data_IF_612865726924
#
_entry.id   IF_612865726924
#
_cell.length_a   1.000
_cell.length_b   1.000
_cell.length_c   1.000
_cell.angle_alpha   90.00
_cell.angle_beta   90.00
_cell.angle_gamma   90.00
#
_symmetry.space_group_name_H-M   'P 1'
#
loop_
_entity.id
_entity.type
_entity.pdbx_description
1 polymer ?
#
# COMPACT_ATOMS: atom_id res chain seq x y z
N UNK A 1 28.44 -3.55 11.67
CA UNK A 1 27.23 -3.83 11.43
C UNK A 1 26.86 -3.95 9.47
N UNK A 2 26.43 -4.25 8.78
CA UNK A 2 26.19 -4.29 7.12
C UNK A 2 25.61 -3.14 7.10
N UNK A 3 26.28 -2.46 5.61
CA UNK A 3 25.43 -1.69 5.37
C UNK A 3 24.44 -2.17 4.41
N UNK A 4 23.19 -1.52 4.69
CA UNK A 4 21.85 -1.59 3.79
C UNK A 4 21.86 -0.54 3.04
N UNK A 5 20.60 -1.14 1.92
CA UNK A 5 20.79 -0.55 0.88
C UNK A 5 19.16 -0.87 0.96
N UNK A 6 18.63 0.96 0.93
CA UNK A 6 17.42 1.70 0.91
C UNK A 6 16.72 1.88 -0.26
N UNK A 7 15.51 1.72 -1.27
CA UNK A 7 14.87 2.18 -1.79
C UNK A 7 13.75 3.08 -1.88
N UNK A 8 13.80 4.66 -1.40
CA UNK A 8 12.61 5.50 -1.11
C UNK A 8 11.53 5.75 -2.71
N UNK A 9 10.38 5.05 -2.26
CA UNK A 9 9.33 5.45 -3.58
C UNK A 9 8.78 6.48 -3.14
N UNK A 10 8.49 7.78 -3.84
CA UNK A 10 7.76 8.73 -3.20
C UNK A 10 7.13 9.49 -4.51
N UNK A 11 5.91 10.42 -4.42
CA UNK A 11 5.71 11.50 -5.35
C UNK A 11 6.49 12.65 -5.04
N UNK A 12 6.95 12.88 -3.56
CA UNK A 12 7.75 14.20 -2.72
C UNK A 12 9.13 13.96 -3.16
N UNK A 13 9.74 14.62 -3.81
CA UNK A 13 11.37 15.18 -3.70
C UNK A 13 11.60 15.61 -1.98
N UNK A 14 10.56 16.81 -1.88
CA UNK A 14 10.94 17.09 -0.07
C UNK A 14 10.89 15.81 0.97
N UNK A 15 9.89 14.85 0.44
CA UNK A 15 10.11 13.15 1.96
C UNK A 15 11.10 12.29 1.50
N UNK A 16 11.59 12.26 -0.13
CA UNK A 16 13.02 11.77 -0.56
C UNK A 16 13.97 12.42 0.13
N UNK A 17 14.49 13.53 0.34
CA UNK A 17 15.63 13.86 0.87
C UNK A 17 15.51 14.33 2.65
N UNK A 18 14.00 14.17 3.26
CA UNK A 18 13.83 14.15 4.64
C UNK A 18 14.47 12.70 5.20
N UNK A 19 14.29 11.60 4.14
CA UNK A 19 14.07 10.18 4.46
C UNK A 19 15.93 10.23 4.50
N UNK A 20 16.47 10.78 3.30
CA UNK A 20 18.23 10.57 3.29
C UNK A 20 18.88 11.30 4.33
N UNK A 21 18.18 12.41 4.82
CA UNK A 21 18.66 13.06 6.37
C UNK A 21 18.59 12.48 7.63
N UNK A 22 17.28 11.24 7.32
CA UNK A 22 17.06 10.87 8.74
C UNK A 22 17.60 9.16 8.94
N UNK A 23 18.00 8.72 8.02
CA UNK A 23 18.64 7.23 7.57
C UNK A 23 20.18 7.46 7.76
N UNK A 24 20.82 6.57 8.50
CA UNK A 24 22.36 7.06 9.15
C UNK A 24 23.07 6.74 7.88
N UNK A 25 23.67 7.83 7.70
CA UNK A 25 25.03 7.85 6.88
C UNK A 25 25.98 6.37 6.42
N UNK A 26 26.02 5.13 7.11
CA UNK A 26 26.42 4.18 6.74
C UNK A 26 25.25 3.28 5.48
N UNK A 27 24.17 3.75 5.44
CA UNK A 27 23.59 3.26 4.90
C UNK A 27 22.85 3.73 3.85
N UNK A 28 23.06 3.30 2.41
CA UNK A 28 22.77 3.70 1.04
C UNK A 28 21.58 3.59 1.15
N UNK A 29 20.93 4.73 0.81
CA UNK A 29 19.65 5.63 0.20
C UNK A 29 19.66 6.03 -1.60
N UNK A 30 18.54 5.37 -1.71
CA UNK A 30 18.09 5.63 -3.22
C UNK A 30 16.90 6.36 -2.91
N UNK A 31 16.52 7.17 -4.14
CA UNK A 31 14.97 7.29 -3.88
C UNK A 31 14.49 7.50 -5.45
N UNK A 32 13.39 7.26 -5.99
CA UNK A 32 12.30 7.62 -6.76
C UNK A 32 11.63 8.16 -6.96
N UNK A 33 11.62 9.29 -7.45
CA UNK A 33 10.20 10.20 -7.67
C UNK A 33 9.29 9.87 -8.45
N UNK A 34 8.18 9.28 -8.13
CA UNK A 34 6.97 8.48 -8.76
C UNK A 34 6.77 9.60 -9.95
N UNK A 35 6.74 9.08 -11.41
CA UNK A 35 6.23 9.74 -12.90
C UNK A 35 5.51 8.95 -13.77
N UNK A 36 5.07 9.53 -14.26
CA UNK A 36 4.06 8.68 -15.84
C UNK A 36 5.61 7.66 -16.52
N UNK A 37 5.54 6.63 -16.96
CA UNK A 37 6.41 5.98 -17.50
C UNK A 37 7.56 5.34 -16.63
N UNK A 38 8.19 5.56 -15.57
CA UNK A 38 9.00 5.20 -14.67
C UNK A 38 9.13 3.61 -14.39
N UNK A 39 9.68 3.10 -14.61
CA UNK A 39 9.98 0.69 -14.58
C UNK A 39 10.45 0.94 -13.17
N UNK A 40 9.39 0.94 -11.97
CA UNK A 40 9.87 0.38 -10.78
C UNK A 40 10.79 -1.04 -10.19
N UNK A 41 10.22 -1.88 -11.05
CA UNK A 41 10.88 -3.15 -11.09
C UNK A 41 12.58 -3.11 -11.84
N UNK A 42 12.86 -2.58 -13.07
CA UNK A 42 13.94 -2.44 -13.46
C UNK A 42 14.97 -1.54 -11.69
N UNK A 43 14.34 -0.82 -11.43
CA UNK A 43 15.04 0.28 -10.60
C UNK A 43 15.09 -0.69 -9.17
N UNK A 44 14.19 -1.39 -8.86
CA UNK A 44 14.84 -2.90 -7.64
C UNK A 44 15.80 -3.46 -8.31
N UNK A 45 15.94 -4.11 -9.36
CA UNK A 45 17.32 -4.79 -9.84
C UNK A 45 18.39 -4.27 -10.25
N UNK A 46 18.45 -2.80 -10.61
CA UNK A 46 19.77 -1.85 -10.52
C UNK A 46 20.19 -1.70 -9.41
N UNK A 47 19.28 -1.40 -8.09
CA UNK A 47 20.27 -1.08 -6.62
C UNK A 47 20.05 -1.97 -5.95
N UNK A 48 19.36 -3.24 -6.45
CA UNK A 48 19.40 -4.31 -5.25
C UNK A 48 18.71 -3.77 -3.41
N UNK A 49 18.18 -3.12 -3.75
CA UNK A 49 17.59 -2.80 -1.99
C UNK A 49 17.34 -4.02 -0.94
N UNK A 50 17.30 -3.48 0.39
CA UNK A 50 17.11 -5.03 1.69
C UNK A 50 16.16 -4.40 1.87
N UNK A 51 15.36 -2.70 1.94
CA UNK A 51 14.01 -2.31 2.23
C UNK A 51 13.85 -1.11 1.32
N UNK A 52 12.34 -1.61 0.68
CA UNK A 52 11.80 -0.17 0.31
C UNK A 52 11.12 0.49 0.90
N UNK A 53 10.55 1.92 1.29
CA UNK A 53 10.06 2.73 1.77
C UNK A 53 9.36 3.18 0.91
N UNK A 54 8.19 2.76 1.04
CA UNK A 54 7.09 3.34 0.16
C UNK A 54 6.08 4.56 0.46
N UNK A 55 5.82 5.59 0.26
CA UNK A 55 5.12 6.76 0.87
C UNK A 55 3.61 6.66 -0.07
N UNK A 56 3.06 7.43 0.73
CA UNK A 56 1.62 6.64 0.05
C UNK A 56 1.09 7.93 -0.38
N UNK A 57 1.17 9.42 0.24
CA UNK A 57 0.68 10.74 -0.34
C UNK A 57 0.67 10.85 -2.04
N UNK A 58 -0.90 10.84 -2.60
CA UNK A 58 -1.24 11.35 -3.44
C UNK A 58 -1.44 9.71 -4.73
N UNK A 59 -0.56 8.44 -3.65
CA UNK A 59 -0.81 7.16 -4.64
C UNK A 59 -1.84 6.74 -5.23
N UNK A 60 -2.03 6.32 -6.62
CA UNK A 60 -3.20 5.94 -6.94
C UNK A 60 -3.33 5.01 -7.13
N UNK A 61 -4.28 4.10 -7.16
CA UNK A 61 -4.81 3.07 -6.69
C UNK A 61 -4.19 2.04 -8.06
N UNK A 62 -3.74 1.75 -8.62
CA UNK A 62 -3.00 1.04 -10.13
C UNK A 62 -1.29 1.09 -9.24
N UNK A 63 -0.91 2.11 -8.62
CA UNK A 63 0.72 1.85 -8.32
C UNK A 63 0.96 0.73 -7.31
N UNK A 64 0.38 0.80 -6.25
CA UNK A 64 0.04 -0.08 -4.87
C UNK A 64 0.24 -1.36 -5.90
N UNK A 65 -0.57 -1.42 -6.11
CA UNK A 65 -0.79 -3.29 -7.20
C UNK A 65 0.25 -3.79 -8.05
N UNK A 66 0.77 -2.70 -8.54
CA UNK A 66 2.25 -2.51 -9.23
C UNK A 66 3.33 -3.25 -8.07
N UNK A 67 3.61 -2.19 -6.99
CA UNK A 67 4.38 -2.36 -5.72
C UNK A 67 4.43 -3.75 -5.09
N UNK A 68 2.87 -4.11 -5.25
CA UNK A 68 2.70 -5.41 -4.21
C UNK A 68 3.25 -6.46 -5.26
N UNK A 69 2.49 -6.91 -6.69
CA UNK A 69 3.43 -7.64 -7.44
C UNK A 69 4.62 -7.75 -7.60
N UNK A 70 5.68 -6.44 -8.04
CA UNK A 70 6.78 -6.30 -7.19
C UNK A 70 7.14 -7.13 -6.23
N UNK A 71 6.91 -6.42 -5.09
CA UNK A 71 7.05 -7.12 -3.99
C UNK A 71 6.97 -8.87 -3.74
N UNK A 72 6.09 -9.24 -4.38
CA UNK A 72 5.47 -10.68 -4.10
C UNK A 72 6.66 -11.11 -5.30
N UNK A 73 7.65 -10.78 -5.91
CA UNK A 73 8.33 -11.03 -6.39
C UNK A 73 9.95 -11.69 -6.10
N UNK A 74 9.67 -10.07 -5.60
CA UNK A 74 10.99 -9.88 -4.66
C UNK A 74 10.77 -10.33 -2.81
N UNK A 75 10.92 -11.07 -2.66
CA UNK A 75 10.02 -11.76 -1.25
C UNK A 75 11.57 -11.24 -0.23
N UNK A 76 12.50 -11.84 -0.40
CA UNK A 76 13.64 -10.66 0.25
C UNK A 76 13.53 -9.19 1.10
N UNK A 77 13.21 -9.09 0.07
CA UNK A 77 12.69 -7.44 0.24
C UNK A 77 11.96 -6.68 1.17
N UNK A 78 11.94 -5.93 2.11
CA UNK A 78 11.54 -5.87 3.45
C UNK A 78 10.68 -4.22 2.60
N UNK A 79 9.48 -4.66 3.70
CA UNK A 79 8.53 -3.53 2.90
C UNK A 79 7.93 -2.23 4.32
N UNK A 80 8.44 -0.98 4.23
CA UNK A 80 8.46 0.04 4.99
C UNK A 80 7.18 0.87 4.73
N UNK A 81 5.81 0.74 5.13
CA UNK A 81 4.87 1.73 4.58
C UNK A 81 4.82 3.01 5.22
N UNK A 82 4.40 4.05 4.39
CA UNK A 82 4.17 5.35 5.47
C UNK A 82 2.89 6.06 4.48
N UNK A 83 1.96 6.36 5.26
CA UNK A 83 0.98 6.58 4.02
C UNK A 83 -0.45 7.14 5.87
N UNK A 84 -1.50 7.30 5.21
CA UNK A 84 -2.27 7.64 6.03
C UNK A 84 -2.98 6.94 6.74
N UNK A 85 -4.12 7.04 7.76
CA UNK A 85 -4.88 6.96 9.04
C UNK A 85 -5.99 6.24 8.54
N UNK A 86 -5.90 5.14 7.92
CA UNK A 86 -6.82 4.35 7.02
C UNK A 86 -6.24 3.16 7.46
N UNK A 87 -7.73 2.50 8.14
CA UNK A 87 -7.80 1.03 8.72
C UNK A 87 -7.63 -0.06 7.12
N UNK A 88 -8.28 0.21 6.06
CA UNK A 88 -8.34 -0.64 4.93
C UNK A 88 -6.87 -0.67 4.34
N UNK A 89 -6.66 0.37 4.39
CA UNK A 89 -5.15 0.73 3.70
C UNK A 89 -3.85 -0.19 4.61
N UNK A 90 -3.99 -0.10 6.01
CA UNK A 90 -3.37 -0.77 7.02
C UNK A 90 -3.86 -2.47 6.66
N UNK A 91 -4.84 -2.77 7.08
CA UNK A 91 -5.29 -4.05 6.38
C UNK A 91 -4.97 -4.52 5.65
N UNK A 92 -4.87 -4.22 4.18
CA UNK A 92 -4.08 -4.31 2.80
C UNK A 92 -2.78 -4.56 2.85
N UNK A 93 -1.32 -3.78 3.38
CA UNK A 93 -0.79 -3.63 3.63
C UNK A 93 0.38 -5.01 4.23
N UNK A 94 -0.35 -4.89 5.12
CA UNK A 94 0.27 -5.94 6.34
C UNK A 94 -0.43 -7.28 5.84
N UNK A 95 -1.34 -7.46 5.00
CA UNK A 95 -1.65 -8.43 4.59
C UNK A 95 -1.09 -8.78 3.60
N UNK A 96 -0.32 -8.32 2.69
CA UNK A 96 0.50 -8.35 1.54
C UNK A 96 2.00 -7.85 2.35
N UNK A 97 2.26 -8.25 3.21
CA UNK A 97 3.31 -8.93 3.52
C UNK A 97 4.34 -7.52 4.06
N UNK A 98 3.76 -6.09 4.41
CA UNK A 98 4.41 -5.42 4.85
C UNK A 98 4.58 -5.57 5.95
N UNK A 99 6.48 -5.24 6.06
CA UNK A 99 7.13 -5.26 7.51
C UNK A 99 7.08 -4.13 8.50
N UNK A 100 6.42 -3.35 8.14
CA UNK A 100 5.86 -2.12 8.91
C UNK A 100 4.72 -0.89 8.60
N UNK A 101 4.11 -0.43 9.16
CA UNK A 101 3.45 0.66 8.34
C UNK A 101 3.61 1.70 9.54
N UNK A 102 3.74 2.99 9.00
CA UNK A 102 3.96 4.68 9.76
C UNK A 102 2.69 5.40 9.17
N UNK A 103 2.22 6.24 10.10
CA UNK A 103 1.14 7.43 9.85
C UNK A 103 1.92 8.47 9.11
N UNK A 104 1.65 9.01 8.20
CA UNK A 104 2.03 10.27 7.34
C UNK A 104 3.16 11.40 8.63
N UNK A 105 1.92 11.41 9.98
CA UNK A 105 2.71 12.34 11.22
C UNK A 105 3.42 11.50 11.72
N UNK A 106 4.06 10.27 11.10
CA UNK A 106 5.14 9.83 12.66
C UNK A 106 6.19 10.43 12.54
N UNK A 107 6.89 10.60 13.62
CA UNK A 107 7.86 11.31 14.04
C UNK A 107 9.45 10.90 13.46
N UNK A 108 10.31 11.43 13.28
CA UNK A 108 11.85 10.72 12.79
C UNK A 108 12.49 9.86 14.01
N UNK A 109 12.31 10.00 15.08
CA UNK A 109 12.36 8.84 15.88
C UNK A 109 11.74 7.34 16.08
N UNK A 110 10.09 7.46 15.39
CA UNK A 110 9.64 6.28 14.94
C UNK A 110 10.07 5.96 14.02
N UNK A 111 10.01 6.66 13.20
CA UNK A 111 10.69 6.06 11.94
C UNK A 111 12.00 5.17 11.75
N UNK A 112 13.01 6.02 12.73
CA UNK A 112 14.03 5.33 12.70
C UNK A 112 13.91 3.44 13.36
N UNK A 113 13.22 3.84 14.44
CA UNK A 113 13.20 2.94 15.14
C UNK A 113 12.10 1.58 14.27
N UNK A 114 11.45 1.59 13.36
CA UNK A 114 10.69 1.13 12.87
C UNK A 114 11.33 0.17 11.81
N UNK A 115 12.63 1.91 11.42
CA UNK A 115 13.75 0.71 10.33
C UNK A 115 14.58 0.50 10.80
N UNK A 116 15.49 0.39 12.07
CA UNK A 116 15.85 -0.94 13.02
C UNK A 116 15.91 -2.27 13.05
N UNK A 117 14.61 -1.84 13.55
CA UNK A 117 13.81 -3.06 13.64
C UNK A 117 13.22 -3.74 12.59
N UNK A 118 13.35 -3.40 11.27
CA UNK A 118 13.18 -4.18 10.20
C UNK A 118 14.16 -4.90 9.73
N UNK A 119 15.30 -4.28 9.84
CA UNK A 119 17.08 -4.61 9.65
C UNK A 119 17.45 -5.84 10.30
N UNK A 120 16.51 -5.87 11.88
CA UNK A 120 16.64 -6.73 12.46
C UNK A 120 15.70 -7.88 12.43
N UNK A 121 14.78 -8.19 11.36
CA UNK A 121 13.78 -8.39 11.19
C UNK A 121 12.66 -8.86 12.05
N UNK A 122 12.80 -7.63 12.27
CA UNK A 122 11.54 -7.69 13.32
C UNK A 122 10.08 -6.76 12.92
N UNK A 123 9.05 -7.53 13.00
CA UNK A 123 7.61 -6.87 12.62
C UNK A 123 7.22 -5.90 13.09
N UNK A 124 7.12 -4.41 13.34
CA UNK A 124 6.48 -2.93 13.90
C UNK A 124 5.27 -2.77 13.38
N UNK A 125 4.51 -2.09 14.73
CA UNK A 125 3.07 -2.11 14.13
C UNK A 125 2.85 -1.27 15.41
N UNK A 126 2.64 0.16 15.51
CA UNK A 126 2.00 1.18 16.88
C UNK A 126 0.99 0.00 17.83
N UNK A 127 0.38 0.53 18.99
CA UNK A 127 -0.49 -0.54 19.31
C UNK A 127 -1.78 -0.21 18.69
N UNK A 128 -1.83 0.72 18.05
CA UNK A 128 -3.45 1.04 17.09
C UNK A 128 -3.28 0.27 16.12
N UNK A 129 -2.47 -0.15 15.24
CA UNK A 129 -2.43 -0.61 13.90
C UNK A 129 -2.67 -2.12 14.65
N UNK A 130 -2.20 -2.39 15.34
CA UNK A 130 -1.90 -3.75 16.17
C UNK A 130 -3.93 -3.86 16.32
N UNK A 131 -4.29 -2.81 17.21
CA UNK A 131 -5.30 -3.30 17.15
C UNK A 131 -6.34 -3.17 16.48
N UNK A 132 -6.04 -2.40 15.42
CA UNK A 132 -7.03 -2.67 14.32
C UNK A 132 -6.69 -3.96 13.33
N UNK A 133 -5.97 -4.88 13.87
CA UNK A 133 -5.65 -6.13 13.54
C UNK A 133 -6.18 -7.15 13.91
N UNK A 134 -6.13 -7.18 15.43
CA UNK A 134 -6.94 -7.85 16.25
C UNK A 134 -8.64 -7.49 16.12
N UNK A 135 -9.45 -6.00 15.77
CA UNK A 135 -10.54 -5.73 15.59
C UNK A 135 -11.03 -7.21 14.21
N UNK A 136 -9.87 -7.70 13.51
CA UNK A 136 -10.20 -8.51 12.19
C UNK A 136 -10.65 -9.95 12.66
N UNK A 137 -10.82 -10.70 14.16
CA UNK A 137 -10.68 -12.23 14.53
C UNK A 137 -12.14 -11.52 15.18
N UNK A 138 -12.82 -10.00 15.79
CA UNK A 138 -14.24 -10.00 15.67
C UNK A 138 -15.41 -9.48 15.32
N UNK A 139 -15.61 -8.94 13.98
CA UNK A 139 -16.23 -8.49 13.44
C UNK A 139 -16.55 -8.29 11.89
N UNK A 140 -17.46 -8.07 11.94
CA UNK A 140 -18.60 -8.06 10.45
C UNK A 140 -17.81 -6.96 9.64
N UNK A 141 -16.67 -6.90 9.38
CA UNK A 141 -15.83 -6.44 8.24
C UNK A 141 -15.39 -6.44 6.74
N UNK A 142 -16.19 -8.05 7.08
CA UNK A 142 -16.54 -8.79 5.37
C UNK A 142 -17.67 -8.41 4.99
N UNK A 143 -18.89 -7.65 5.76
CA UNK A 143 -19.69 -7.54 5.16
C UNK A 143 -19.68 -6.03 3.96
N UNK A 144 -19.91 -5.78 2.65
CA UNK A 144 -19.85 -4.64 1.74
C UNK A 144 -21.28 -3.88 2.34
N UNK A 145 -20.89 -2.61 2.31
CA UNK A 145 -21.89 -1.69 1.95
C UNK A 145 -22.98 -1.54 1.30
N UNK A 146 -23.78 -1.13 1.26
CA UNK A 146 -24.74 -1.01 0.45
C UNK A 146 -24.42 -0.44 -1.10
N UNK A 147 -23.05 0.98 -0.75
CA UNK A 147 -23.02 1.42 -1.46
C UNK A 147 -21.70 0.22 -2.76
N UNK A 148 -20.92 -0.38 -1.71
CA UNK A 148 -20.18 -0.64 -2.59
C UNK A 148 -20.82 -2.39 -3.02
N UNK A 149 -22.04 -2.78 -2.40
CA UNK A 149 -22.92 -3.99 -3.47
C UNK A 149 -23.16 -3.15 -4.61
N UNK A 150 -23.64 -2.34 -4.62
CA UNK A 150 -23.99 -1.49 -5.91
C UNK A 150 -23.18 -1.08 -7.03
N UNK A 151 -22.07 -1.02 -6.29
CA UNK A 151 -20.57 -1.26 -7.56
C UNK A 151 -20.77 -1.95 -8.29
N UNK A 152 -20.52 -3.99 -7.27
CA UNK A 152 -20.72 -4.98 -7.62
C UNK A 152 -21.43 -4.87 -8.69
N UNK A 153 -22.72 -4.57 -8.48
CA UNK A 153 -23.97 -4.67 -9.17
C UNK A 153 -23.94 -3.90 -10.75
N UNK A 154 -23.31 -3.31 -10.58
CA UNK A 154 -22.61 -1.94 -12.09
C UNK A 154 -21.68 -2.68 -12.79
N UNK A 155 -20.68 -3.39 -11.74
CA UNK A 155 -19.57 -4.20 -12.51
C UNK A 155 -20.37 -5.41 -12.98
N UNK A 156 -20.99 -5.96 -12.36
CA UNK A 156 -21.94 -7.33 -13.26
C UNK A 156 -22.45 -6.85 -14.01
N UNK A 157 -22.90 -5.79 -14.54
CA UNK A 157 -23.75 -5.48 -16.01
C UNK A 157 -22.96 -4.56 -16.50
N UNK A 158 -21.53 -4.94 -16.87
CA UNK A 158 -20.56 -4.39 -17.55
C UNK A 158 -19.80 -2.85 -17.45
N UNK A 159 -20.69 -2.54 -16.71
CA UNK A 159 -20.02 -0.59 -16.53
C UNK A 159 -18.52 -0.11 -15.65
N UNK A 160 -18.01 0.43 -16.54
CA UNK A 160 -16.70 0.87 -16.32
C UNK A 160 -16.95 2.15 -14.75
N UNK A 161 -15.39 2.63 -14.63
CA UNK A 161 -15.25 3.38 -13.15
C UNK A 161 -16.44 4.47 -13.62
N UNK A 162 -16.02 4.73 -14.81
CA UNK A 162 -16.59 6.50 -15.31
C UNK A 162 -17.78 6.46 -15.32
N UNK A 163 -18.32 5.53 -15.83
CA UNK A 163 -20.14 5.02 -15.82
C UNK A 163 -20.80 4.97 -14.71
N UNK A 164 -19.58 4.23 -13.91
CA UNK A 164 -20.33 3.41 -12.35
C UNK A 164 -20.54 5.45 -11.88
N UNK A 165 -19.53 6.42 -11.96
CA UNK A 165 -19.64 7.54 -10.97
C UNK A 165 -20.18 7.98 -11.53
N UNK A 166 -21.27 8.27 -12.73
CA UNK A 166 -22.08 9.00 -13.38
C UNK A 166 -23.54 8.19 -12.27
N UNK A 167 -23.77 6.98 -12.45
CA UNK A 167 -24.97 6.32 -11.88
C UNK A 167 -24.94 6.72 -10.66
N UNK A 168 -23.71 6.72 -9.52
CA UNK A 168 -23.95 7.20 -8.15
C UNK A 168 -23.54 8.31 -8.03
N UNK A 169 -23.17 8.88 -9.09
CA UNK A 169 -23.44 10.40 -8.78
C UNK A 169 -21.84 11.06 -7.89
N UNK A 170 -20.70 10.42 -8.23
CA UNK A 170 -19.38 10.25 -8.15
C UNK A 170 -18.42 10.41 -8.46
N UNK A 171 -17.60 10.71 -8.82
CA UNK A 171 -16.12 10.72 -9.09
C UNK A 171 -15.92 9.29 -9.74
N UNK A 172 -14.94 9.17 -10.98
CA UNK A 172 -14.40 7.78 -10.90
C UNK A 172 -13.11 7.25 -9.87
N UNK A 173 -12.77 8.72 -9.67
CA UNK A 173 -11.67 7.94 -8.84
C UNK A 173 -12.04 7.60 -7.78
N UNK A 174 -13.51 8.34 -7.02
CA UNK A 174 -14.09 7.75 -5.80
C UNK A 174 -14.44 5.89 -5.49
N UNK A 175 -15.24 6.26 -7.16
CA UNK A 175 -15.30 4.11 -7.16
C UNK A 175 -14.05 3.68 -7.46
N UNK A 176 -12.94 3.57 -8.06
CA UNK A 176 -12.11 3.22 -7.79
C UNK A 176 -11.73 3.11 -6.12
N UNK A 177 -11.42 3.98 -5.35
CA UNK A 177 -11.47 3.31 -3.80
C UNK A 177 -12.14 2.88 -3.61
N UNK A 178 -13.88 2.57 -3.86
CA UNK A 178 -14.65 1.79 -3.66
C UNK A 178 -13.83 0.49 -3.79
N UNK A 179 -14.22 0.35 -5.27
CA UNK A 179 -13.52 -1.30 -5.53
C UNK A 179 -12.45 -1.84 -5.15
N UNK A 180 -11.18 -0.94 -4.66
CA UNK A 180 -10.12 -1.31 -3.62
C UNK A 180 -11.01 -1.67 -2.23
N UNK A 181 -11.57 -0.87 -1.30
CA UNK A 181 -12.10 -1.10 -0.19
C UNK A 181 -13.59 -2.43 -0.58
N UNK A 182 -13.47 -3.02 -1.52
CA UNK A 182 -14.37 -4.21 -1.95
C UNK A 182 -13.23 -5.24 -1.82
N UNK A 183 -12.37 -4.93 -2.50
CA UNK A 183 -11.41 -6.00 -2.70
C UNK A 183 -10.73 -6.31 -1.41
N UNK A 184 -10.29 -5.55 -0.80
CA UNK A 184 -9.32 -6.26 0.95
C UNK A 184 -10.68 -6.57 1.54
N UNK A 185 -11.88 -6.10 1.53
CA UNK A 185 -13.11 -7.30 2.38
C UNK A 185 -13.38 -8.46 1.81
N UNK A 186 -12.85 -8.77 0.53
CA UNK A 186 -13.24 -10.18 0.09
C UNK A 186 -12.14 -10.70 -0.24
N UNK A 187 -11.13 -10.26 0.27
CA UNK A 187 -9.40 -10.62 0.22
C UNK A 187 -9.07 -11.33 -1.21
N UNK A 188 -9.36 -10.00 -2.22
CA UNK A 188 -8.86 -10.14 -3.71
C UNK A 188 -7.98 -9.36 -3.79
N UNK A 189 -6.78 -9.93 -4.49
CA UNK A 189 -5.69 -9.68 -5.02
C UNK A 189 -5.74 -9.02 -6.35
N UNK A 190 -6.87 -9.59 -7.32
CA UNK A 190 -6.59 -9.00 -8.61
C UNK A 190 -7.68 -8.27 -9.07
N UNK A 191 -7.97 -7.36 -9.65
CA UNK A 191 -8.85 -6.82 -10.29
C UNK A 191 -9.94 -7.64 -11.55
N UNK A 192 -9.59 -8.58 -11.40
CA UNK A 192 -10.03 -9.98 -12.40
C UNK A 192 -10.91 -10.74 -11.80
N UNK A 193 -10.51 -11.01 -10.01
CA UNK A 193 -11.11 -11.57 -8.91
C UNK A 193 -12.56 -10.73 -9.08
N UNK A 194 -12.39 -9.66 -8.76
CA UNK A 194 -13.49 -8.61 -8.28
C UNK A 194 -14.68 -9.11 -9.58
N UNK A 195 -14.13 -8.73 -10.50
CA UNK A 195 -14.85 -9.08 -11.90
C UNK A 195 -15.99 -10.68 -11.80
N UNK A 196 -14.79 -11.78 -11.58
CA UNK A 196 -15.55 -12.76 -12.02
C UNK A 196 -16.52 -13.28 -10.33
N UNK A 197 -16.30 -12.61 -9.48
CA UNK A 197 -16.89 -12.40 -8.18
C UNK A 197 -18.49 -11.59 -8.87
N UNK A 198 -18.54 -10.14 -9.28
CA UNK A 198 -19.61 -9.91 -9.68
C UNK A 198 -20.31 -10.47 -10.64
N UNK A 199 -19.94 -11.67 -11.48
CA UNK A 199 -20.49 -12.24 -12.32
C UNK A 199 -21.27 -13.61 -11.37
N UNK A 200 -20.93 -14.00 -10.25
CA UNK A 200 -21.16 -15.12 -9.79
C UNK A 200 -22.01 -14.70 -8.45
N UNK A 201 -22.42 -13.73 -8.26
CA UNK A 201 -23.34 -12.71 -7.33
C UNK A 201 -24.35 -12.02 -7.71
#
# INVERSE_FOLDING_TARGET
>A
MMESKTLVITHSNFFADFIKNIIPNKNIVFHIVLNKGLNIKKKIIEHNPQIIILHLENFQFLDKEKIFAIHNEFKNIKLLIIGPENSNHIKYFLNNGASAYLYENATAEELLTAYKNILENKTVFSNDIAQILLKKITSEDSVLTVKESKIIDLIKNGYNSDEIGLKLNCSSKTVNVHKFNIKIKLNFKLNSELLRYSLQS
#
